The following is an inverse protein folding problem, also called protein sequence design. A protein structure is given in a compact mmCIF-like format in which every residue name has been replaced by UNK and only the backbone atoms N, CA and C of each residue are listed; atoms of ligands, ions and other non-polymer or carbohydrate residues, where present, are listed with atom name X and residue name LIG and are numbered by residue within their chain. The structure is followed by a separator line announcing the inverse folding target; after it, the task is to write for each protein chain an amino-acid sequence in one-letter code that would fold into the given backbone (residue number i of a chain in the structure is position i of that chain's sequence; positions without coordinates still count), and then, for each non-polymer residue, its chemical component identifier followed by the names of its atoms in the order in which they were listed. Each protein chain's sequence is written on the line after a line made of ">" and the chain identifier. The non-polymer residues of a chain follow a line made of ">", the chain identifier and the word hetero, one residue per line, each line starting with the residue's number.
data_IF_913661049163
#
_entry.id   IF_913661049163
#
_cell.length_a   1.000
_cell.length_b   1.000
_cell.length_c   1.000
_cell.angle_alpha   90.00
_cell.angle_beta   90.00
_cell.angle_gamma   90.00
#
_symmetry.space_group_name_H-M   'P 1'
#
loop_
_entity.id
_entity.type
_entity.pdbx_description
1 polymer ?
#
# COMPACT_ATOMS: atom_id res chain seq x y z
N UNK A 1 -12.75 -23.00 -8.46
CA UNK A 1 -12.67 -24.13 -7.67
C UNK A 1 -11.38 -23.55 -7.09
N UNK A 2 -12.45 -22.69 -5.59
CA UNK A 2 -11.31 -21.88 -4.46
C UNK A 2 -10.40 -23.09 -3.56
N UNK A 3 -8.90 -22.93 -3.66
CA UNK A 3 -8.12 -24.56 -2.91
C UNK A 3 -8.64 -24.14 -1.55
N UNK A 4 -8.36 -25.86 -1.25
CA UNK A 4 -8.83 -26.12 -0.18
C UNK A 4 -7.58 -25.23 0.75
N UNK A 5 -7.77 -24.32 1.20
CA UNK A 5 -6.75 -23.78 2.14
C UNK A 5 -6.15 -23.71 3.56
N UNK A 6 -5.12 -24.85 3.97
CA UNK A 6 -5.41 -24.84 5.39
C UNK A 6 -4.73 -23.82 5.66
N UNK A 7 -5.02 -23.36 6.81
CA UNK A 7 -5.56 -22.14 7.76
C UNK A 7 -3.78 -21.89 8.13
N UNK A 8 -2.85 -22.88 8.32
CA UNK A 8 -1.25 -22.70 8.94
C UNK A 8 -0.89 -22.34 8.03
N UNK A 9 -0.89 -22.25 6.28
CA UNK A 9 -0.19 -21.91 5.48
C UNK A 9 -0.86 -20.45 5.21
N UNK A 10 -1.52 -19.93 5.86
CA UNK A 10 -2.16 -18.41 5.22
C UNK A 10 -1.20 -17.17 6.56
N UNK A 11 -0.63 -16.64 5.88
CA UNK A 11 0.07 -15.52 6.29
C UNK A 11 -1.04 -14.19 6.31
N UNK A 12 -1.54 -13.96 7.62
CA UNK A 12 -2.98 -12.75 7.69
C UNK A 12 -2.05 -11.79 7.26
N UNK A 13 -1.04 -10.85 7.48
CA UNK A 13 -0.38 -9.75 6.80
C UNK A 13 0.17 -9.55 5.83
N UNK A 14 0.11 -10.93 4.53
CA UNK A 14 -0.02 -10.78 3.16
C UNK A 14 -1.84 -10.52 2.82
N UNK A 15 -2.44 -11.26 3.29
CA UNK A 15 -4.07 -11.26 2.53
C UNK A 15 -4.58 -9.57 3.34
N UNK A 16 -4.20 -9.28 4.86
CA UNK A 16 -4.37 -7.78 5.34
C UNK A 16 -3.79 -6.71 3.56
N UNK A 17 -2.39 -7.18 3.08
CA UNK A 17 -2.12 -6.19 2.44
C UNK A 17 -2.67 -6.08 1.23
N UNK A 18 -3.16 -7.59 0.16
CA UNK A 18 -3.85 -7.92 -0.53
C UNK A 18 -5.34 -6.67 -0.66
N UNK A 19 -6.01 -6.69 0.51
CA UNK A 19 -6.67 -6.13 0.70
C UNK A 19 -6.98 -4.44 0.28
N UNK A 20 -5.39 -4.14 1.11
CA UNK A 20 -5.25 -2.34 1.19
C UNK A 20 -5.34 -2.35 0.05
N UNK A 21 -4.35 -3.03 -1.00
CA UNK A 21 -3.83 -2.72 -2.60
C UNK A 21 -5.36 -3.21 -3.28
N UNK A 22 -6.70 -3.68 -3.44
CA UNK A 22 -7.70 -3.96 -3.95
C UNK A 22 -8.62 -2.78 -3.89
N UNK A 23 -8.39 -2.06 -2.42
CA UNK A 23 -8.85 -0.64 -1.92
C UNK A 23 -8.51 0.11 -2.69
N UNK A 24 -7.24 0.68 -3.08
CA UNK A 24 -6.68 1.59 -3.23
C UNK A 24 -6.71 1.57 -5.18
N UNK A 25 -7.22 0.47 -5.33
CA UNK A 25 -7.28 -0.14 -6.92
C UNK A 25 -8.58 0.76 -7.33
N UNK A 26 -9.59 0.33 -6.47
CA UNK A 26 -11.02 1.49 -7.02
C UNK A 26 -10.50 2.61 -6.72
N UNK A 27 -9.35 3.30 -6.19
CA UNK A 27 -9.61 4.97 -5.66
C UNK A 27 -8.21 5.74 -6.19
N UNK A 28 -8.33 6.18 -7.58
CA UNK A 28 -7.24 6.60 -8.55
C UNK A 28 -6.38 7.84 -8.03
N UNK A 29 -7.17 8.17 -6.85
CA UNK A 29 -6.94 9.19 -6.27
C UNK A 29 -5.39 9.62 -4.83
N UNK A 30 -5.61 7.93 -4.79
CA UNK A 30 -5.34 7.28 -3.15
C UNK A 30 -6.27 7.58 -2.07
N UNK A 31 -5.55 7.29 -1.21
CA UNK A 31 -6.62 7.43 0.64
C UNK A 31 -5.30 7.39 1.57
N UNK A 32 -5.49 8.46 2.55
CA UNK A 32 -4.81 8.36 3.78
C UNK A 32 -4.87 7.24 4.50
N UNK A 33 -3.84 7.16 5.25
CA UNK A 33 -3.64 6.12 6.17
C UNK A 33 -5.10 6.11 7.47
N UNK A 34 -5.84 7.16 7.83
CA UNK A 34 -7.14 7.07 8.37
C UNK A 34 -7.63 6.26 7.38
N UNK A 35 -8.53 6.81 6.20
CA UNK A 35 -9.64 6.18 5.56
C UNK A 35 -9.22 4.73 5.38
N UNK A 36 -7.98 4.25 4.67
CA UNK A 36 -7.36 2.53 4.74
C UNK A 36 -8.27 2.54 6.11
N UNK A 37 -7.78 3.05 7.24
CA UNK A 37 -8.04 2.36 8.75
C UNK A 37 -9.61 1.88 8.12
N UNK A 38 -10.49 2.84 8.13
CA UNK A 38 -11.98 3.03 8.42
C UNK A 38 -12.94 2.15 7.15
N UNK A 39 -12.36 2.44 5.91
CA UNK A 39 -12.70 1.45 5.56
C UNK A 39 -12.42 -0.13 5.60
N UNK A 40 -10.74 -0.62 5.72
CA UNK A 40 -10.59 -1.90 6.22
C UNK A 40 -10.46 -2.54 7.38
N UNK A 41 -11.14 -2.20 8.39
CA UNK A 41 -11.17 -1.98 9.75
C UNK A 41 -9.46 -2.47 10.31
N UNK A 42 -8.72 -2.29 9.54
CA UNK A 42 -7.36 -2.56 10.05
C UNK A 42 -6.57 -1.53 10.68
N UNK A 43 -6.12 -2.26 12.18
CA UNK A 43 -5.33 -0.94 12.98
C UNK A 43 -4.34 -0.13 12.36
N UNK A 44 -4.42 1.42 12.52
CA UNK A 44 -4.21 2.16 11.67
C UNK A 44 -2.47 1.96 11.80
N UNK A 45 -1.49 1.33 12.54
CA UNK A 45 -0.33 1.21 12.95
C UNK A 45 -0.08 -0.35 11.92
N UNK A 46 -0.80 -1.01 11.92
CA UNK A 46 -0.65 -2.19 10.89
C UNK A 46 -1.34 -1.37 9.59
N UNK A 47 -1.93 -0.73 8.60
CA UNK A 47 -1.71 0.01 7.60
C UNK A 47 -0.88 0.74 7.12
N UNK A 48 -0.42 1.98 7.87
CA UNK A 48 1.13 2.48 8.30
C UNK A 48 1.79 1.25 7.87
N UNK A 49 2.38 0.30 8.40
CA UNK A 49 3.69 -0.74 7.79
C UNK A 49 3.38 -1.26 6.71
N UNK A 50 2.30 -1.46 6.48
CA UNK A 50 1.98 -2.06 4.34
C UNK A 50 1.62 -0.96 3.91
N UNK A 51 1.22 -0.11 3.81
CA UNK A 51 1.72 1.03 2.89
C UNK A 51 2.95 1.68 2.95
N UNK A 52 3.86 1.56 4.13
CA UNK A 52 5.31 1.84 3.89
C UNK A 52 5.90 0.76 3.26
N UNK A 53 5.93 -0.35 3.90
CA UNK A 53 6.27 -1.51 2.83
C UNK A 53 5.96 -1.63 1.10
N UNK A 54 4.59 -1.40 1.06
CA UNK A 54 4.61 -1.49 -0.59
C UNK A 54 4.74 -0.07 -1.07
N UNK A 55 5.18 0.99 -0.53
CA UNK A 55 6.14 2.50 -1.31
C UNK A 55 7.39 1.35 -1.48
N UNK A 56 8.12 1.11 -0.70
CA UNK A 56 9.06 0.32 -1.00
C UNK A 56 9.42 -0.54 -2.10
N UNK A 57 8.59 -1.15 -2.02
CA UNK A 57 8.04 -2.37 -3.30
C UNK A 57 7.71 -1.61 -4.39
N UNK A 58 7.93 -0.30 -4.32
CA UNK A 58 7.12 0.53 -5.52
C UNK A 58 5.62 -0.18 -6.11
N UNK A 59 5.05 -0.48 -5.06
CA UNK A 59 3.78 -0.79 -5.67
C UNK A 59 2.71 0.40 -5.27
N UNK A 60 3.41 1.12 -4.20
CA UNK A 60 2.45 2.60 -3.95
C UNK A 60 3.31 3.43 -4.36
N UNK A 61 2.84 4.84 -4.31
CA UNK A 61 3.39 5.63 -4.16
C UNK A 61 2.70 6.51 -2.98
N UNK A 62 3.75 7.71 -2.57
CA UNK A 62 3.35 8.73 -1.51
C UNK A 62 2.90 9.70 -1.69
N UNK A 63 1.64 10.37 -1.97
CA UNK A 63 1.76 11.65 -2.04
C UNK A 63 1.80 13.15 -1.37
N UNK A 64 2.31 14.07 -1.61
CA UNK A 64 2.81 15.31 -0.78
C UNK A 64 1.37 15.53 0.40
N UNK A 65 0.07 15.21 0.08
CA UNK A 65 -1.03 15.67 0.66
C UNK A 65 -1.06 14.06 1.96
N UNK A 66 -0.03 13.30 1.92
CA UNK A 66 -0.42 12.30 2.83
C UNK A 66 -0.84 10.86 2.51
N UNK A 67 -1.50 10.75 1.14
CA UNK A 67 -2.24 9.82 -0.09
C UNK A 67 -1.44 8.64 -0.17
N UNK A 68 -2.21 7.90 -0.24
CA UNK A 68 -1.50 6.56 -0.83
C UNK A 68 -2.01 6.21 -1.64
N UNK A 69 -1.14 5.98 -3.17
CA UNK A 69 -1.76 5.38 -4.51
C UNK A 69 -1.15 4.18 -5.56
N UNK A 70 -1.73 3.49 -6.19
CA UNK A 70 -1.11 2.73 -6.33
C UNK A 70 -0.38 2.97 -7.76
N UNK A 71 0.70 3.01 -7.97
CA UNK A 71 1.99 3.35 -8.51
C UNK A 71 1.71 3.89 -10.18
N UNK A 72 1.30 2.59 -10.78
CA UNK A 72 0.85 2.53 -12.23
C UNK A 72 -0.32 3.39 -12.40
N UNK A 73 -1.51 3.72 -11.71
CA UNK A 73 -2.90 4.27 -11.45
C UNK A 73 -2.53 5.94 -11.57
N UNK A 74 -1.51 6.33 -11.69
CA UNK A 74 -1.33 7.90 -11.94
C UNK A 74 -1.86 8.38 -13.21
N UNK A 75 -3.34 8.59 -13.22
CA UNK A 75 -3.55 9.51 -14.37
C UNK A 75 -3.17 11.25 -13.62
N UNK A 76 -3.10 11.74 -15.26
CA UNK A 76 -2.55 12.74 -15.54
C UNK A 76 -3.31 14.34 -14.68
N UNK A 77 -3.83 14.12 -13.48
CA UNK A 77 -3.92 14.64 -12.25
C UNK A 77 -3.39 14.55 -11.07
N UNK A 78 -2.83 13.67 -10.83
CA UNK A 78 -1.80 13.37 -9.82
C UNK A 78 -0.36 14.10 -10.54
N UNK A 79 0.06 14.91 -10.09
CA UNK A 79 1.64 15.62 -10.04
C UNK A 79 2.09 14.83 -9.58
N UNK A 80 2.73 14.10 -10.60
CA UNK A 80 3.79 12.83 -10.22
C UNK A 80 5.18 13.65 -10.72
N UNK A 81 5.75 14.54 -10.54
CA UNK A 81 6.43 15.53 -9.78
C UNK A 81 6.31 15.39 -8.04
N UNK A 82 5.22 15.01 -7.24
CA UNK A 82 5.01 14.96 -6.08
C UNK A 82 5.35 13.75 -5.23
N UNK A 83 5.68 12.74 -6.58
CA UNK A 83 5.81 11.62 -5.58
C UNK A 83 7.32 11.62 -5.46
N UNK A 84 7.48 12.35 -3.89
CA UNK A 84 8.51 12.05 -3.36
C UNK A 84 9.30 10.68 -3.52
N UNK A 85 10.83 11.11 -4.05
CA UNK A 85 11.71 10.22 -4.37
C UNK A 85 12.00 9.67 -2.95
N UNK A 86 11.20 8.53 -2.65
CA UNK A 86 11.85 7.64 -1.11
C UNK A 86 13.25 6.81 -0.75
N UNK A 87 14.45 8.01 -2.29
CA UNK A 87 14.90 7.09 -2.14
C UNK A 87 15.83 6.86 -1.30
N UNK A 88 15.82 7.58 -0.15
CA UNK A 88 16.15 7.17 1.30
C UNK A 88 15.86 5.52 1.76
N UNK A 89 14.70 4.72 1.42
CA UNK A 89 14.11 3.49 1.75
C UNK A 89 14.72 2.77 0.80
N UNK A 90 14.90 2.96 -0.06
CA UNK A 90 15.87 1.79 -1.42
C UNK A 90 16.68 1.34 -0.98
N UNK A 91 17.83 2.16 0.43
CA UNK A 91 19.52 1.78 0.31
C UNK A 91 18.96 0.90 2.04
N UNK A 92 18.30 0.86 2.47
CA UNK A 92 18.31 0.34 3.80
C UNK A 92 16.93 -1.15 4.21
N UNK A 93 16.74 -1.76 2.86
CA UNK A 93 16.46 -3.22 2.88
C UNK A 93 17.31 -4.05 1.59
N UNK A 94 18.94 -4.27 2.02
CA UNK A 94 19.25 -5.37 1.96
C UNK A 94 18.61 -6.46 2.54
N UNK A 95 17.78 -7.24 1.75
CA UNK A 95 16.69 -8.66 2.29
C UNK A 95 19.01 -9.24 2.60
N UNK A 96 18.99 -9.55 3.59
CA UNK A 96 20.33 -10.78 4.08
C UNK A 96 20.30 -11.77 3.42
#
# INVERSE_FOLDING_TARGET
>A
MQPDLDREYIVPILLKSVQVLDLLGEVPGGMRIEQIHQETGIAKTTVYRIVRTLVVSGRLCHANNGAYAIARKLNAEFDSSSCSSDSLYRNQVEIA
#
